data_IF_986297491140
#
_entry.id   IF_986297491140
#
_cell.length_a   1.000
_cell.length_b   1.000
_cell.length_c   1.000
_cell.angle_alpha   90.00
_cell.angle_beta   90.00
_cell.angle_gamma   90.00
#
_symmetry.space_group_name_H-M   'P 1'
#
loop_
_entity.id
_entity.type
_entity.pdbx_description
1 polymer ?
#
# COMPACT_ATOMS: atom_id res chain seq x y z
N UNK A 1 -10.02 17.49 -0.33
CA UNK A 1 -8.70 16.92 0.53
C UNK A 1 -8.82 15.65 -0.01
N UNK A 2 -7.47 15.01 -0.83
CA UNK A 2 -7.55 14.01 -0.94
C UNK A 2 -6.42 13.05 -0.18
N UNK A 3 -6.97 12.13 -0.01
CA UNK A 3 -6.04 10.58 1.37
C UNK A 3 -4.97 10.04 0.75
N UNK A 4 -3.80 9.74 1.14
CA UNK A 4 -3.30 8.45 0.68
C UNK A 4 -2.62 7.74 1.35
N UNK A 5 -2.37 6.50 1.21
CA UNK A 5 -2.09 5.90 2.84
C UNK A 5 -1.11 4.11 2.22
N UNK A 6 -0.45 3.52 2.29
CA UNK A 6 0.08 2.21 2.51
C UNK A 6 0.45 1.80 3.62
N UNK A 7 1.51 0.35 3.49
CA UNK A 7 1.78 -0.32 4.29
C UNK A 7 1.47 -0.84 5.78
N UNK A 8 0.09 -0.88 5.61
CA UNK A 8 -0.90 -1.41 6.43
C UNK A 8 -0.50 -2.35 7.34
N UNK A 9 -0.26 -3.98 6.78
CA UNK A 9 -0.27 -4.71 6.71
C UNK A 9 -2.02 -5.38 7.80
N UNK A 10 -2.90 -5.15 7.45
CA UNK A 10 -3.54 -5.27 8.26
C UNK A 10 -4.25 -7.52 7.91
N UNK A 11 -3.90 -7.51 9.32
CA UNK A 11 -4.07 -9.04 9.64
C UNK A 11 -5.27 -9.15 11.16
N UNK A 12 -5.63 -10.20 11.19
CA UNK A 12 -6.38 -10.11 12.31
C UNK A 12 -5.94 -10.35 13.79
N UNK A 13 -3.99 -10.89 13.83
CA UNK A 13 -3.63 -10.80 14.66
C UNK A 13 -3.13 -9.38 15.45
N UNK A 14 -3.59 -8.30 14.29
CA UNK A 14 -2.93 -6.74 14.58
C UNK A 14 -4.87 -6.00 14.91
N UNK A 15 -5.13 -6.42 15.99
CA UNK A 15 -6.59 -5.55 15.94
C UNK A 15 -6.28 -4.04 16.02
N UNK A 16 -5.31 -3.56 16.99
CA UNK A 16 -4.84 -2.07 17.14
C UNK A 16 -5.02 -1.58 15.50
N UNK A 17 -3.91 -2.21 15.01
CA UNK A 17 -3.95 -1.38 13.55
C UNK A 17 -5.06 -1.32 12.74
N UNK A 18 -5.82 -2.55 12.69
CA UNK A 18 -7.71 -2.78 12.30
C UNK A 18 -8.37 -1.10 12.80
N UNK A 19 -7.94 -1.13 14.17
CA UNK A 19 -9.24 -0.07 15.17
C UNK A 19 -8.64 1.00 14.29
N UNK A 20 -7.56 1.42 14.06
CA UNK A 20 -7.13 2.69 13.98
C UNK A 20 -7.40 3.03 12.26
N UNK A 21 -7.42 2.09 11.67
CA UNK A 21 -7.97 1.97 10.33
C UNK A 21 -9.15 2.21 10.05
N UNK A 22 -9.76 1.62 10.48
CA UNK A 22 -11.61 1.84 10.89
C UNK A 22 -11.64 2.98 11.39
N UNK A 23 -11.47 3.93 12.30
CA UNK A 23 -11.81 4.96 12.78
C UNK A 23 -11.06 5.95 11.70
N UNK A 24 -10.04 5.63 11.55
CA UNK A 24 -9.72 6.50 9.45
C UNK A 24 -10.57 6.92 8.43
N UNK A 25 -11.49 5.86 9.06
CA UNK A 25 -12.20 5.37 7.56
C UNK A 25 -13.88 5.86 7.89
N UNK A 26 -13.80 6.26 9.05
CA UNK A 26 -15.18 6.48 9.71
C UNK A 26 -14.89 8.07 10.13
N UNK A 27 -13.95 8.10 10.43
CA UNK A 27 -13.45 10.10 10.56
C UNK A 27 -13.06 11.03 9.02
N UNK A 28 -11.36 10.60 8.45
CA UNK A 28 -11.16 11.35 7.34
C UNK A 28 -11.40 11.07 6.39
N UNK A 29 -11.11 9.61 6.15
CA UNK A 29 -11.34 9.13 4.63
C UNK A 29 -12.83 9.74 3.92
N UNK A 30 -14.03 9.45 5.01
CA UNK A 30 -15.58 9.92 4.56
C UNK A 30 -15.43 11.17 4.27
N UNK A 31 -14.76 12.47 4.55
CA UNK A 31 -14.64 13.64 3.96
C UNK A 31 -13.85 14.07 2.85
N UNK A 32 -12.59 12.77 2.72
CA UNK A 32 -12.36 13.05 1.13
C UNK A 32 -12.87 13.03 -0.30
N UNK A 33 -11.97 13.61 -0.89
CA UNK A 33 -12.37 13.50 -2.16
C UNK A 33 -11.99 12.27 -3.00
N UNK A 34 -11.15 11.19 -2.46
CA UNK A 34 -10.23 10.17 -3.15
C UNK A 34 -9.37 9.77 -1.66
N UNK A 35 -9.67 8.27 -1.89
CA UNK A 35 -8.64 7.71 -0.45
C UNK A 35 -8.18 6.90 -1.95
N UNK A 36 -6.82 6.82 -2.03
CA UNK A 36 -5.95 5.84 -2.72
C UNK A 36 -4.84 5.09 -1.75
N UNK A 37 -4.77 3.96 -1.69
CA UNK A 37 -4.40 2.80 -1.07
C UNK A 37 -2.91 2.18 -1.85
N UNK A 38 -1.66 2.85 -1.52
CA UNK A 38 -0.61 2.36 -2.69
C UNK A 38 -0.03 0.99 -1.62
N UNK A 39 -0.61 0.15 -2.03
CA UNK A 39 -0.33 -1.63 -1.95
C UNK A 39 -0.03 -2.13 -0.30
N UNK A 40 0.39 -3.25 -0.14
CA UNK A 40 0.64 -3.56 1.34
C UNK A 40 -0.17 -3.38 2.07
N UNK A 41 -1.74 -3.57 1.55
CA UNK A 41 -2.73 -3.16 2.86
C UNK A 41 -3.16 -4.24 3.21
N UNK A 42 -2.69 -5.17 3.02
CA UNK A 42 -2.95 -6.92 4.00
C UNK A 42 -1.67 -7.14 4.42
N UNK A 43 -1.59 -7.70 5.10
CA UNK A 43 0.00 -8.60 5.37
C UNK A 43 0.18 -9.99 4.25
N UNK A 44 -1.09 -10.40 3.88
CA UNK A 44 -1.33 -10.70 2.85
C UNK A 44 -2.32 -11.35 2.01
N UNK A 45 -1.90 -11.69 1.14
CA UNK A 45 -3.40 -12.15 0.07
C UNK A 45 -3.13 -13.23 -0.68
N UNK A 46 -3.75 -13.95 -0.91
CA UNK A 46 -3.40 -15.36 -1.51
C UNK A 46 -4.71 -15.46 -2.59
N UNK A 47 -5.57 -14.51 -2.76
CA UNK A 47 -6.48 -14.78 -3.73
C UNK A 47 -7.76 -14.23 -2.80
N UNK A 48 -9.03 -14.09 -3.78
CA UNK A 48 -10.41 -13.29 -3.69
C UNK A 48 -11.14 -14.67 -3.36
N UNK A 49 -10.98 -15.86 -3.56
CA UNK A 49 -11.77 -16.76 -3.43
C UNK A 49 -11.22 -17.51 -2.20
N UNK A 50 -9.99 -16.81 -1.36
CA UNK A 50 -9.90 -17.18 0.29
C UNK A 50 -10.25 -16.03 1.09
N UNK A 51 -10.92 -15.27 0.51
CA UNK A 51 -11.15 -14.15 1.98
C UNK A 51 -11.06 -14.63 2.92
N UNK A 52 -10.53 -14.43 4.06
CA UNK A 52 -11.30 -14.63 6.04
C UNK A 52 -12.61 -13.84 6.15
N UNK A 53 -13.61 -13.99 7.23
CA UNK A 53 -14.18 -13.68 7.67
C UNK A 53 -13.73 -11.49 8.13
N UNK A 54 -12.13 -11.55 8.78
CA UNK A 54 -11.65 -10.70 9.00
C UNK A 54 -11.74 -9.59 7.28
N UNK A 55 -10.90 -10.09 6.37
CA UNK A 55 -10.94 -9.75 4.56
C UNK A 55 -11.97 -9.13 4.63
N UNK A 56 -13.36 -9.64 4.82
CA UNK A 56 -14.75 -9.40 4.09
C UNK A 56 -15.36 -8.25 5.05
N UNK A 57 -14.87 -8.22 6.46
CA UNK A 57 -15.25 -7.17 7.33
C UNK A 57 -14.33 -5.52 6.61
N UNK A 58 -13.21 -5.47 6.77
CA UNK A 58 -12.48 -4.94 6.07
C UNK A 58 -13.43 -4.45 4.48
N UNK A 59 -13.30 -5.05 3.58
CA UNK A 59 -13.91 -4.94 2.50
C UNK A 59 -15.40 -4.55 2.66
N UNK A 60 -15.88 -4.51 4.02
CA UNK A 60 -17.38 -3.54 4.28
C UNK A 60 -17.10 -2.20 4.42
N UNK A 61 -15.89 -2.17 5.33
CA UNK A 61 -15.74 -0.97 5.96
C UNK A 61 -15.70 -0.03 4.54
N UNK A 62 -14.07 -0.66 3.63
CA UNK A 62 -14.05 0.34 2.69
C UNK A 62 -15.32 0.54 2.01
N UNK A 63 -16.28 -0.43 1.23
CA UNK A 63 -17.53 -0.09 0.51
C UNK A 63 -18.28 0.93 1.66
N UNK A 64 -18.69 0.92 2.61
CA UNK A 64 -19.56 2.00 3.67
C UNK A 64 -19.22 3.17 3.26
N UNK A 65 -17.17 3.57 2.93
CA UNK A 65 -16.88 4.89 2.81
C UNK A 65 -17.38 5.13 1.10
N UNK A 66 -17.18 4.24 0.17
CA UNK A 66 -17.69 4.31 -1.78
C UNK A 66 -18.92 4.55 -1.49
N UNK A 67 -19.72 4.24 -0.92
CA UNK A 67 -21.08 4.38 -1.03
C UNK A 67 -21.51 5.48 -0.23
N UNK A 68 -20.70 5.94 0.57
CA UNK A 68 -20.51 7.81 1.06
C UNK A 68 -20.33 8.31 -0.14
N UNK A 69 -19.96 8.05 -0.91
CA UNK A 69 -18.77 9.01 -1.58
C UNK A 69 -17.90 9.37 -2.44
N UNK A 70 -17.20 8.84 -1.34
CA UNK A 70 -15.72 8.97 -1.64
C UNK A 70 -14.79 7.90 -2.43
N UNK A 71 -14.30 7.89 -3.90
CA UNK A 71 -13.83 6.98 -4.37
C UNK A 71 -12.64 6.58 -3.78
N UNK A 72 -12.38 5.21 -4.26
CA UNK A 72 -11.34 4.71 -3.36
C UNK A 72 -10.62 3.95 -4.88
N UNK A 73 -9.34 3.56 -4.24
CA UNK A 73 -8.13 3.40 -5.46
C UNK A 73 -7.09 2.57 -4.44
N UNK A 74 -7.06 1.12 -5.36
CA UNK A 74 -6.40 0.09 -4.84
C UNK A 74 -5.18 -0.17 -5.55
N UNK A 75 -3.49 0.15 -5.07
CA UNK A 75 -2.83 -0.62 -6.17
C UNK A 75 -2.57 -1.59 -5.28
N UNK A 76 -1.50 -2.54 -6.40
CA UNK A 76 -0.65 -3.86 -5.59
C UNK A 76 0.35 -3.56 -4.89
N UNK A 77 0.90 -3.98 -3.38
CA UNK A 77 2.43 -4.19 -3.08
C UNK A 77 2.87 -5.78 -3.56
N UNK A 78 3.70 -5.72 -2.59
CA UNK A 78 4.49 -7.06 -2.70
C UNK A 78 3.51 -8.09 -1.64
N UNK A 79 2.91 -7.97 -1.38
CA UNK A 79 2.15 -9.17 -0.03
C UNK A 79 0.87 -8.77 -0.68
N UNK A 80 0.28 -8.45 -1.20
CA UNK A 80 -1.00 -8.19 -1.80
C UNK A 80 -1.22 -8.66 -3.41
N UNK A 81 -0.31 -8.09 -4.23
CA UNK A 81 -0.47 -8.45 -5.58
C UNK A 81 -1.32 -9.82 -6.26
N UNK A 82 -2.14 -10.42 -5.39
CA UNK A 82 -3.21 -11.25 -5.92
C UNK A 82 -4.63 -10.79 -5.68
N UNK A 83 -4.60 -9.49 -5.34
CA UNK A 83 -6.34 -9.27 -5.17
C UNK A 83 -6.81 -8.58 -6.06
N UNK A 84 -7.68 -9.01 -6.44
CA UNK A 84 -8.64 -8.97 -7.90
C UNK A 84 -9.71 -8.44 -7.78
N UNK A 85 -10.31 -8.54 -9.23
CA UNK A 85 -11.57 -7.67 -9.01
C UNK A 85 -12.94 -7.79 -8.66
N UNK A 86 -12.64 -9.01 -7.71
CA UNK A 86 -13.97 -9.41 -7.02
C UNK A 86 -13.48 -9.14 -5.69
N UNK A 87 -12.28 -8.62 -4.79
CA UNK A 87 -12.59 -7.69 -3.94
C UNK A 87 -12.90 -6.61 -3.99
N UNK A 88 -12.17 -6.14 -5.15
CA UNK A 88 -12.39 -4.42 -6.06
C UNK A 88 -13.83 -3.77 -6.03
N UNK A 89 -14.53 -5.40 -6.42
CA UNK A 89 -16.34 -5.02 -6.46
C UNK A 89 -16.82 -5.21 -4.99
N UNK A 90 -16.62 -5.85 -4.70
CA UNK A 90 -17.33 -5.78 -2.92
C UNK A 90 -16.93 -4.95 -2.38
N UNK A 91 -15.79 -4.04 -2.34
CA UNK A 91 -14.96 -2.84 -1.38
C UNK A 91 -15.30 -1.88 -2.29
N UNK A 92 -16.40 -1.43 -3.46
CA UNK A 92 -16.62 -0.58 -3.83
C UNK A 92 -15.02 0.22 -4.57
N UNK A 93 -14.21 -0.27 -4.52
CA UNK A 93 -12.70 0.16 -4.83
C UNK A 93 -12.30 -0.29 -6.45
N UNK A 94 -11.71 0.91 -6.90
CA UNK A 94 -10.82 0.72 -8.39
C UNK A 94 -9.11 0.34 -8.25
N UNK A 95 -9.11 -0.29 -9.00
CA UNK A 95 -8.06 -1.64 -9.15
C UNK A 95 -6.82 -0.30 -10.25
N UNK A 96 -5.77 0.50 -9.22
CA UNK A 96 -4.75 1.00 -9.93
C UNK A 96 -3.75 -0.08 -10.72
N UNK A 97 -2.78 0.29 -11.61
CA UNK A 97 -1.54 -0.40 -11.97
C UNK A 97 -0.64 0.32 -11.37
N UNK A 98 0.50 -0.63 -10.48
CA UNK A 98 1.64 -0.23 -10.80
C UNK A 98 2.62 0.12 -11.64
N UNK A 99 2.83 1.27 -12.11
CA UNK A 99 2.68 2.59 -12.13
C UNK A 99 1.83 2.94 -12.77
N UNK A 100 1.16 3.89 -11.72
CA UNK A 100 0.04 4.63 -12.33
C UNK A 100 0.30 6.47 -12.06
N UNK A 101 -0.01 7.22 -13.12
CA UNK A 101 0.22 8.76 -13.27
C UNK A 101 -1.74 9.12 -12.86
N UNK A 102 -1.34 10.07 -11.67
CA UNK A 102 -3.20 10.77 -11.74
C UNK A 102 -3.42 11.80 -11.42
N UNK A 103 -3.89 12.68 -11.87
CA UNK A 103 -4.07 14.25 -11.24
C UNK A 103 -4.74 14.67 -9.79
N UNK A 104 -3.97 15.08 -9.18
CA UNK A 104 -3.87 16.02 -7.57
C UNK A 104 -3.88 17.16 -8.15
N UNK A 105 -4.66 18.06 -7.57
CA UNK A 105 -4.61 19.17 -7.72
C UNK A 105 -4.18 19.97 -8.87
N UNK A 106 -4.85 18.93 -9.88
CA UNK A 106 -3.90 19.69 -11.13
C UNK A 106 -2.58 19.26 -11.77
N UNK A 107 -1.78 18.75 -10.79
CA UNK A 107 -0.32 18.13 -11.30
C UNK A 107 -0.71 17.20 -11.45
N UNK A 108 0.41 16.24 -12.41
CA UNK A 108 0.51 14.95 -12.76
C UNK A 108 0.94 14.53 -11.46
N UNK A 109 0.78 13.02 -11.09
CA UNK A 109 1.38 12.59 -9.48
C UNK A 109 1.23 10.94 -10.47
N UNK A 110 3.38 10.81 -9.94
CA UNK A 110 3.06 9.51 -9.76
C UNK A 110 3.01 8.60 -8.91
N UNK A 111 2.26 7.48 -8.98
CA UNK A 111 2.19 6.69 -8.20
C UNK A 111 2.52 5.34 -7.96
N UNK A 112 3.18 4.91 -7.43
CA UNK A 112 3.75 3.04 -7.10
C UNK A 112 3.65 2.81 -5.46
N UNK A 113 3.40 1.47 -5.61
CA UNK A 113 3.78 0.77 -4.23
C UNK A 113 5.32 1.19 -3.68
N UNK A 114 6.47 0.63 -4.87
CA UNK A 114 7.92 1.25 -4.89
C UNK A 114 8.94 0.14 -4.94
N UNK A 115 8.22 -0.99 -4.17
CA UNK A 115 9.02 -2.33 -4.16
C UNK A 115 9.72 -2.22 -5.77
N UNK A 116 9.32 -1.66 -6.66
CA UNK A 116 10.37 -2.03 -8.44
C UNK A 116 11.34 -0.52 -8.46
N UNK A 117 11.53 0.18 -7.72
CA UNK A 117 12.40 1.35 -7.07
C UNK A 117 13.79 0.38 -6.40
N UNK A 118 13.74 -0.60 -5.93
CA UNK A 118 14.42 -1.60 -5.08
C UNK A 118 15.79 -2.22 -5.85
N UNK A 119 15.82 -1.78 -7.02
CA UNK A 119 16.89 -2.61 -8.13
C UNK A 119 18.55 -3.26 -7.48
N UNK A 120 18.81 -2.29 -6.81
CA UNK A 120 19.98 -3.15 -5.79
C UNK A 120 19.61 -4.30 -5.48
N UNK A 121 18.36 -5.06 -4.73
CA UNK A 121 17.92 -5.99 -4.38
C UNK A 121 17.80 -6.78 -5.64
N UNK A 122 18.61 -7.60 -6.17
CA UNK A 122 18.35 -8.81 -7.16
C UNK A 122 17.84 -9.43 -7.09
N UNK A 123 17.67 -10.26 -5.43
CA UNK A 123 16.90 -11.22 -5.12
C UNK A 123 15.70 -11.40 -5.40
N UNK A 124 15.40 -9.82 -4.64
CA UNK A 124 13.69 -9.58 -4.83
C UNK A 124 13.34 -8.82 -5.72
N UNK A 125 14.33 -8.65 -7.02
CA UNK A 125 13.97 -8.11 -8.35
C UNK A 125 13.58 -9.22 -9.16
N UNK A 126 14.35 -10.47 -9.13
CA UNK A 126 13.89 -11.88 -9.70
C UNK A 126 12.63 -12.42 -8.94
N UNK A 127 12.74 -12.51 -7.85
CA UNK A 127 11.20 -13.01 -7.22
C UNK A 127 10.19 -12.27 -7.74
N UNK A 128 9.93 -11.30 -8.03
CA UNK A 128 9.04 -9.67 -8.03
C UNK A 128 8.50 -9.93 -9.59
N UNK A 129 10.05 -10.54 -10.53
CA UNK A 129 9.59 -10.80 -12.05
C UNK A 129 9.16 -12.18 -12.28
N UNK A 130 9.54 -13.15 -11.48
CA UNK A 130 8.82 -14.19 -11.37
C UNK A 130 7.34 -14.45 -11.01
N UNK A 131 7.04 -13.61 -9.75
CA UNK A 131 5.95 -13.65 -8.93
C UNK A 131 4.85 -13.09 -9.84
N UNK A 132 5.33 -12.18 -10.83
CA UNK A 132 4.50 -10.89 -11.35
C UNK A 132 4.30 -11.30 -12.91
N UNK A 133 4.52 -12.27 -13.14
CA UNK A 133 4.67 -13.29 -14.90
C UNK A 133 3.05 -13.54 -15.05
N UNK A 134 2.13 -13.20 -15.81
CA UNK A 134 1.01 -13.84 -16.18
C UNK A 134 1.13 -15.50 -15.86
N UNK A 135 1.93 -16.37 -16.49
CA UNK A 135 1.74 -17.80 -16.03
C UNK A 135 1.98 -17.98 -15.04
N UNK A 136 2.80 -17.25 -13.73
CA UNK A 136 2.80 -17.81 -12.82
C UNK A 136 1.49 -17.44 -11.93
N UNK A 137 1.00 -16.02 -12.25
CA UNK A 137 0.30 -15.57 -11.86
C UNK A 137 -1.48 -16.68 -11.71
N UNK A 138 -1.19 -17.39 -13.18
CA UNK A 138 -2.48 -18.29 -13.67
C UNK A 138 -2.20 -19.31 -12.98
N UNK A 139 -0.60 -19.89 -12.73
CA UNK A 139 -0.67 -20.89 -12.26
C UNK A 139 -1.01 -20.96 -10.40
N UNK A 140 -0.61 -19.71 -9.53
CA UNK A 140 -1.07 -19.32 -8.19
C UNK A 140 -2.47 -19.10 -8.10
N UNK A 141 -3.57 -18.67 -8.53
CA UNK A 141 -5.19 -18.78 -8.86
C UNK A 141 -5.13 -20.20 -8.92
N UNK A 142 -4.54 -20.86 -9.51
CA UNK A 142 -5.01 -22.43 -9.68
C UNK A 142 -4.88 -23.54 -8.54
N UNK A 143 -3.52 -23.13 -8.21
CA UNK A 143 -3.46 -23.91 -6.80
C UNK A 143 -4.52 -23.90 -5.99
N UNK A 144 -4.78 -25.46 -5.04
CA UNK A 144 -5.48 -25.51 -3.74
C UNK A 144 -5.07 -25.01 -2.44
N UNK A 145 -6.46 -24.30 -2.10
CA UNK A 145 -6.26 -22.91 -0.89
C UNK A 145 -4.84 -23.36 -0.23
N UNK A 146 -5.08 -24.69 0.22
CA UNK A 146 -3.74 -25.22 1.16
C UNK A 146 -2.10 -24.72 1.13
N UNK A 147 -2.49 -25.00 -0.29
CA UNK A 147 -0.90 -24.94 -0.98
C UNK A 147 -0.99 -23.33 -1.00
N UNK A 148 -1.76 -22.72 -1.37
CA UNK A 148 -0.98 -20.96 -1.30
C UNK A 148 -0.88 -20.60 -0.04
N UNK A 149 -1.64 -21.07 0.91
CA UNK A 149 -1.58 -20.83 2.40
C UNK A 149 -0.07 -20.56 2.96
N UNK A 150 0.74 -22.32 2.37
CA UNK A 150 2.12 -23.19 2.34
C UNK A 150 2.77 -21.65 1.78
N UNK A 151 2.48 -21.86 0.60
CA UNK A 151 3.55 -20.69 -0.27
C UNK A 151 3.60 -18.84 0.66
N UNK A 152 2.76 -18.86 0.64
CA UNK A 152 2.57 -17.90 1.22
C UNK A 152 3.12 -17.59 2.61
N UNK A 153 2.99 -18.61 3.49
CA UNK A 153 4.39 -18.24 4.73
C UNK A 153 5.50 -18.79 4.18
N UNK A 154 5.67 -19.64 3.35
CA UNK A 154 7.03 -19.98 3.07
C UNK A 154 7.89 -18.28 2.52
N UNK A 155 6.54 -17.90 2.03
CA UNK A 155 7.72 -16.86 1.52
C UNK A 155 7.93 -15.14 2.37
N UNK A 156 7.24 -15.40 3.12
CA UNK A 156 6.79 -14.75 4.22
C UNK A 156 8.18 -14.76 5.29
N UNK A 157 8.43 -15.71 5.41
CA UNK A 157 9.18 -16.66 6.59
C UNK A 157 10.94 -16.58 5.68
N UNK A 158 10.92 -16.86 4.19
CA UNK A 158 12.21 -16.23 3.73
C UNK A 158 12.59 -14.97 3.42
N UNK A 159 11.47 -14.47 3.31
CA UNK A 159 11.60 -12.34 3.22
C UNK A 159 12.35 -12.13 4.29
N UNK A 160 11.52 -12.60 5.76
CA UNK A 160 11.72 -12.35 7.24
C UNK A 160 13.20 -12.39 7.10
N UNK A 161 13.98 -13.84 6.92
CA UNK A 161 15.17 -14.27 7.14
C UNK A 161 16.33 -13.37 6.32
N UNK A 162 16.06 -13.21 4.82
CA UNK A 162 16.54 -11.90 4.36
C UNK A 162 16.75 -10.73 4.79
N UNK A 163 15.56 -9.96 5.07
CA UNK A 163 15.31 -8.88 5.42
C UNK A 163 16.70 -8.41 6.66
N UNK A 164 16.33 -9.50 7.70
CA UNK A 164 17.23 -9.16 8.35
C UNK A 164 18.75 -8.91 8.03
N UNK A 165 19.42 -9.56 7.19
CA UNK A 165 20.42 -10.09 7.18
C UNK A 165 21.20 -8.69 5.43
N UNK A 166 20.29 -8.05 5.33
CA UNK A 166 20.45 -7.56 4.12
C UNK A 166 20.65 -6.00 4.59
N UNK A 167 21.90 -5.01 4.12
CA UNK A 167 22.25 -4.20 4.75
C UNK A 167 21.08 -2.62 3.92
N UNK A 168 20.83 -1.96 5.36
CA UNK A 168 19.60 -0.96 4.69
C UNK A 168 19.21 -0.50 3.42
N UNK A 169 20.99 -0.03 2.75
CA UNK A 169 20.87 0.30 1.11
C UNK A 169 20.73 -0.42 0.27
N UNK A 170 20.56 -1.69 0.82
CA UNK A 170 20.15 -2.74 -0.19
C UNK A 170 18.83 -2.73 -0.87
N UNK A 171 17.41 -2.80 0.46
CA UNK A 171 16.17 -2.49 1.00
C UNK A 171 15.96 -1.60 0.49
N UNK A 172 16.26 -0.15 0.14
CA UNK A 172 15.87 1.31 0.13
C UNK A 172 15.62 1.31 -1.24
N UNK A 173 15.30 2.20 -1.90
CA UNK A 173 15.27 3.09 -3.41
C UNK A 173 16.70 2.81 -3.77
N UNK A 174 16.71 2.83 -5.22
CA UNK A 174 17.81 3.05 -5.44
C UNK A 174 18.05 4.02 -6.21
N UNK A 175 18.83 5.60 -5.89
CA UNK A 175 18.41 6.74 -5.87
C UNK A 175 18.71 7.38 -7.33
N UNK A 176 19.23 6.67 -8.58
CA UNK A 176 19.18 6.91 -9.48
C UNK A 176 17.92 6.38 -10.62
N UNK A 177 16.97 5.56 -9.97
CA UNK A 177 15.92 5.13 -10.24
C UNK A 177 14.90 5.95 -10.42
N UNK A 178 14.95 7.15 -9.12
CA UNK A 178 14.20 8.07 -9.03
C UNK A 178 14.03 8.79 -10.01
N UNK A 179 15.04 9.78 -10.46
CA UNK A 179 14.39 10.75 -11.45
C UNK A 179 14.14 9.68 -12.80
N UNK A 180 15.08 8.64 -13.17
CA UNK A 180 14.68 8.30 -14.48
C UNK A 180 13.53 7.88 -14.18
N UNK A 181 12.57 7.20 -13.40
CA UNK A 181 11.49 7.09 -13.69
C UNK A 181 10.26 8.01 -13.77
N UNK A 182 10.55 9.20 -12.82
CA UNK A 182 10.00 10.58 -13.02
C UNK A 182 9.91 11.41 -14.16
N UNK A 183 11.25 11.38 -14.94
CA UNK A 183 11.49 11.66 -16.22
C UNK A 183 10.67 10.87 -17.33
N UNK A 184 10.61 9.60 -17.13
CA UNK A 184 10.08 8.81 -17.76
C UNK A 184 8.28 8.83 -17.96
N UNK A 185 8.05 9.31 -17.10
CA UNK A 185 6.59 10.05 -17.14
C UNK A 185 6.44 10.99 -17.13
N UNK A 186 7.21 11.88 -16.85
CA UNK A 186 6.80 13.28 -17.26
C UNK A 186 6.35 14.17 -16.02
N UNK A 187 6.94 13.61 -14.56
CA UNK A 187 6.29 13.91 -13.24
C UNK A 187 7.07 14.45 -12.54
N UNK A 188 6.77 15.71 -12.26
CA UNK A 188 7.27 16.20 -10.50
C UNK A 188 7.21 15.58 -9.32
N UNK A 189 6.31 15.09 -9.17
CA UNK A 189 5.71 14.28 -7.69
C UNK A 189 5.63 12.86 -8.23
N UNK A 190 6.52 12.34 -6.94
CA UNK A 190 6.30 10.33 -6.79
C UNK A 190 5.56 11.01 -5.71
N UNK A 191 4.67 9.42 -5.49
CA UNK A 191 4.51 9.11 -4.25
C UNK A 191 4.67 7.67 -4.22
N UNK A 192 5.11 6.55 -2.76
CA UNK A 192 5.04 5.44 -2.87
C UNK A 192 5.42 5.31 -1.39
N UNK A 193 4.81 3.81 -1.31
CA UNK A 193 5.13 3.15 0.10
C UNK A 193 6.61 2.23 0.18
N UNK A 194 6.13 0.76 0.38
CA UNK A 194 7.49 -0.38 0.67
C UNK A 194 8.47 -0.36 1.35
N UNK A 195 9.10 1.13 1.65
CA UNK A 195 10.39 1.23 2.32
C UNK A 195 10.22 1.66 3.80
N UNK A 196 9.07 1.82 4.59
CA UNK A 196 8.85 1.97 5.54
C UNK A 196 9.55 3.51 6.12
N UNK A 197 9.59 4.43 5.52
CA UNK A 197 10.63 5.39 5.93
C UNK A 197 10.38 7.03 5.17
N UNK A 198 8.74 6.88 6.15
CA UNK A 198 8.04 8.25 5.94
C UNK A 198 8.74 9.44 5.73
N UNK A 199 8.72 10.05 4.78
CA UNK A 199 9.72 11.06 4.45
C UNK A 199 9.07 12.04 3.12
N UNK A 200 9.15 13.60 2.85
CA UNK A 200 9.42 14.17 1.73
C UNK A 200 10.80 14.44 1.60
N UNK A 201 11.37 13.82 0.57
CA UNK A 201 12.52 14.02 -0.65
C UNK A 201 12.71 14.91 -1.21
N UNK A 202 13.07 15.86 -1.05
CA UNK A 202 13.08 17.16 -2.44
C UNK A 202 14.04 16.41 -3.16
N UNK A 203 13.98 17.07 -4.63
CA UNK A 203 14.98 16.70 -5.89
C UNK A 203 14.58 17.37 -6.82
N UNK A 204 16.26 17.44 -7.96
CA UNK A 204 16.14 18.05 -8.99
C UNK A 204 15.80 17.24 -10.25
N UNK A 205 14.50 18.14 -11.28
CA UNK A 205 15.19 16.88 -12.23
C UNK A 205 15.45 18.34 -13.79
N UNK A 206 16.31 18.26 -14.06
CA UNK A 206 17.05 19.29 -14.91
C UNK A 206 17.35 20.90 -13.67
N UNK A 207 16.33 21.53 -14.45
CA UNK A 207 15.93 23.05 -13.88
C UNK A 207 15.00 23.04 -13.08
N UNK A 208 13.97 21.94 -12.99
CA UNK A 208 12.83 21.81 -12.09
C UNK A 208 12.89 21.17 -11.10
N UNK A 209 12.63 21.79 -10.30
CA UNK A 209 12.15 21.52 -8.65
C UNK A 209 11.24 19.98 -8.32
N UNK A 210 11.29 18.75 -7.94
CA UNK A 210 10.53 17.76 -7.95
C UNK A 210 10.33 17.14 -6.29
N UNK A 211 9.48 16.60 -6.02
CA UNK A 211 9.87 15.76 -4.62
C UNK A 211 9.58 14.47 -4.73
N UNK A 212 9.86 13.47 -3.93
CA UNK A 212 9.33 11.83 -3.92
C UNK A 212 9.30 11.80 -2.21
N UNK A 213 7.38 11.52 -2.12
CA UNK A 213 6.70 11.37 -0.85
C UNK A 213 6.96 9.76 -0.92
N UNK A 214 7.51 9.47 0.52
CA UNK A 214 7.33 8.47 1.15
C UNK A 214 6.08 8.14 1.79
N UNK A 215 5.16 6.97 2.04
CA UNK A 215 4.37 6.98 3.26
C UNK A 215 5.28 6.18 3.93
N UNK A 216 4.51 6.22 5.55
CA UNK A 216 4.72 5.61 6.33
C UNK A 216 3.55 4.41 6.31
N UNK A 217 4.39 3.14 7.37
CA UNK A 217 4.05 1.96 7.28
C UNK A 217 3.11 2.37 8.81
N UNK A 218 1.83 1.12 9.18
CA UNK A 218 1.60 1.59 10.26
C UNK A 218 1.79 -0.20 11.31
N UNK A 219 3.38 0.03 11.56
CA UNK A 219 3.48 -1.05 12.28
C UNK A 219 3.39 -0.28 14.14
N UNK A 220 3.39 1.08 13.84
CA UNK A 220 3.50 1.10 15.49
C UNK A 220 2.26 2.46 15.25
N UNK A 221 2.36 3.35 14.56
CA UNK A 221 0.93 4.67 14.57
C UNK A 221 0.71 4.59 13.21
N UNK A 222 -0.25 5.79 12.64
CA UNK A 222 -1.09 5.61 11.33
C UNK A 222 -0.14 6.63 10.62
N UNK A 223 -0.63 6.26 9.42
CA UNK A 223 0.27 7.49 8.41
C UNK A 223 -0.96 7.68 7.31
N UNK A 224 -1.25 8.95 6.98
CA UNK A 224 -1.27 9.26 5.71
C UNK A 224 -0.84 10.33 5.07
N UNK A 225 -0.31 10.46 3.95
CA UNK A 225 -0.47 11.64 3.29
C UNK A 225 -2.01 12.58 2.82
N UNK A 226 -1.89 13.68 3.18
CA UNK A 226 -3.21 14.61 3.09
C UNK A 226 -2.63 15.73 1.75
N UNK A 227 -3.25 15.77 0.54
CA UNK A 227 -3.16 16.52 0.06
C UNK A 227 -4.69 17.35 -0.63
N UNK A 228 -4.08 19.06 -0.18
CA UNK A 228 -5.14 19.92 -0.39
C UNK A 228 -4.41 21.08 -0.87
N UNK A 229 -5.62 22.19 -1.16
CA UNK A 229 -4.92 23.66 -1.54
C UNK A 229 -3.52 24.08 -0.74
N UNK A 230 -3.31 23.65 -0.14
CA UNK A 230 -1.92 24.22 0.95
C UNK A 230 -0.96 23.26 0.60
N UNK A 231 -0.43 22.31 -0.23
CA UNK A 231 -0.03 21.27 -0.64
C UNK A 231 -0.18 19.60 -0.55
N UNK A 232 1.11 19.32 -0.31
CA UNK A 232 1.20 17.85 0.32
C UNK A 232 1.43 17.65 1.66
N UNK A 233 1.01 16.94 2.91
CA UNK A 233 0.91 17.11 4.29
C UNK A 233 1.04 15.41 4.51
N UNK A 234 2.24 14.89 4.60
CA UNK A 234 2.72 13.71 4.96
C UNK A 234 2.59 13.91 7.01
N UNK A 235 1.61 13.49 7.85
CA UNK A 235 1.97 13.33 8.94
C UNK A 235 1.19 11.61 9.91
N UNK A 236 1.71 11.34 10.88
CA UNK A 236 1.61 10.71 11.36
C UNK A 236 0.26 11.04 12.64
N UNK A 237 -0.47 9.67 12.98
CA UNK A 237 -1.26 9.87 14.15
C UNK A 237 -1.49 8.50 15.01
N UNK A 238 -1.98 8.77 16.30
CA UNK A 238 -1.83 7.25 16.96
C UNK A 238 -2.75 6.82 17.04
N UNK A 239 -3.12 5.50 17.30
CA UNK A 239 -3.73 4.63 17.41
C UNK A 239 -4.93 5.47 18.44
N UNK A 240 -6.31 4.67 18.14
CA UNK A 240 -7.53 5.17 18.95
C UNK A 240 -7.40 3.91 20.52
N UNK A 241 -7.45 4.18 21.24
CA UNK A 241 -7.30 3.33 22.48
C UNK A 241 -7.88 2.52 22.65
N UNK A 242 -7.70 1.34 23.03
CA UNK A 242 -8.62 0.23 23.38
C UNK A 242 -9.97 0.25 23.89
N UNK A 243 -11.47 0.08 23.45
CA UNK A 243 -12.60 -0.24 23.72
C UNK A 243 -12.23 -0.57 24.66
N UNK A 244 -13.23 0.25 26.50
CA UNK A 244 -12.92 -0.03 27.92
C UNK A 244 -13.69 -1.08 27.86
N UNK A 245 -12.98 -2.70 28.73
CA UNK A 245 -13.71 -3.65 28.94
C UNK A 245 -14.36 -3.10 29.67
N UNK A 246 -15.77 -4.15 29.31
CA UNK A 246 -16.92 -3.70 30.31
C UNK A 246 -16.54 -4.33 31.23
N UNK A 247 -17.09 -3.54 32.47
CA UNK A 247 -16.81 -3.70 34.24
C UNK A 247 -18.30 -5.04 33.84
N UNK A 248 -17.27 -6.11 34.55
CA UNK A 248 -18.12 -7.59 34.75
C UNK A 248 -18.95 -6.99 35.85
N UNK A 249 -20.23 -6.89 35.84
CA UNK A 249 -21.31 -7.18 36.59
C UNK A 249 -21.73 -8.17 36.91
#
# INVERSE_FOLDING_TARGET
MILLISDLHLEEERPDITRAFLDFLAGRARSAQALYILGDFFEAWIGDDAMTPFQRSICAALREVSEGGTPIFLMHGNRDFLLGKAFCKAAGATLLKDPSVVQINGEPVLLMHGDSLCTRDEAYMRLRRYLRNPISLFILRHLPLRTRHKLARKLRSESRAQTRMKANDIVDVTPEEIPRIMQQYGVHTLVHGHTHRPAIHKLQLGSQAAKRIVLGDWDRQGWALQVDEQGFHLGEFEFPPPPALPLLQ
#
